data_IF_339768416370
#
_entry.id   IF_339768416370
#
_cell.length_a   1.000
_cell.length_b   1.000
_cell.length_c   1.000
_cell.angle_alpha   90.00
_cell.angle_beta   90.00
_cell.angle_gamma   90.00
#
_symmetry.space_group_name_H-M   'P 1'
#
loop_
_entity.id
_entity.type
_entity.pdbx_description
1 polymer ?
#
# COMPACT_ATOMS: atom_id res chain seq x y z
N UNK A 1 11.55 6.27 -7.98
CA UNK A 1 12.00 4.88 -7.66
C UNK A 1 11.17 4.79 -6.03
N UNK A 2 10.91 3.40 -5.49
CA UNK A 2 10.52 2.67 -4.56
C UNK A 2 9.17 1.55 -4.83
N UNK A 3 7.92 2.49 -4.64
CA UNK A 3 6.75 1.16 -4.22
C UNK A 3 6.00 1.52 -6.24
N UNK A 4 6.27 2.63 -6.65
CA UNK A 4 6.06 2.26 -8.38
C UNK A 4 6.95 1.80 -9.41
N UNK A 5 7.90 0.98 -8.55
CA UNK A 5 8.47 -0.29 -8.69
C UNK A 5 8.04 -1.35 -8.60
N UNK A 6 7.47 -1.87 -7.58
CA UNK A 6 6.61 -3.37 -6.98
C UNK A 6 5.48 -2.80 -8.11
N UNK A 7 4.40 -1.67 -7.95
CA UNK A 7 3.72 -1.63 -8.75
C UNK A 7 3.83 -1.94 -10.61
N UNK A 8 4.92 -1.98 -11.42
CA UNK A 8 5.07 -2.48 -12.17
C UNK A 8 5.94 -3.41 -12.59
N UNK A 9 6.65 -4.39 -11.71
CA UNK A 9 6.57 -5.42 -11.76
C UNK A 9 5.76 -6.43 -11.08
N UNK A 10 4.38 -6.19 -10.18
CA UNK A 10 4.13 -7.20 -9.55
C UNK A 10 2.17 -6.88 -9.89
N UNK A 11 1.90 -6.17 -10.96
CA UNK A 11 0.85 -5.39 -11.19
C UNK A 11 0.05 -4.98 -10.40
N UNK A 12 0.56 -4.37 -9.21
CA UNK A 12 -0.70 -4.31 -8.08
C UNK A 12 -1.74 -3.32 -8.06
N UNK A 13 -2.83 -3.64 -7.61
CA UNK A 13 -4.07 -2.76 -7.35
C UNK A 13 -4.07 -1.83 -6.47
N UNK A 14 -3.39 -2.43 -5.31
CA UNK A 14 -3.57 -1.95 -4.10
C UNK A 14 -1.95 -1.87 -3.83
N UNK A 15 -1.61 -0.36 -2.43
CA UNK A 15 -0.63 -0.56 -1.33
C UNK A 15 -1.40 0.19 -0.50
N UNK A 16 -1.10 -0.81 0.42
CA UNK A 16 -1.53 -0.43 2.28
C UNK A 16 -0.08 -0.14 2.67
N UNK A 17 -0.10 1.46 3.18
CA UNK A 17 1.11 1.96 3.95
C UNK A 17 1.26 1.58 5.23
N UNK A 18 2.05 0.72 6.01
CA UNK A 18 2.25 1.00 7.60
C UNK A 18 3.30 1.21 7.97
N UNK A 19 3.30 1.30 9.69
CA UNK A 19 4.20 1.97 10.44
C UNK A 19 4.21 3.36 10.88
N UNK A 20 4.77 3.67 11.83
CA UNK A 20 4.70 5.00 12.50
C UNK A 20 4.27 6.49 11.57
N UNK A 21 4.83 6.41 10.55
CA UNK A 21 4.07 7.50 9.50
C UNK A 21 3.14 7.55 8.71
N UNK A 22 1.68 6.50 8.82
CA UNK A 22 0.45 6.65 9.09
C UNK A 22 0.06 7.52 9.41
N UNK A 23 0.31 8.27 10.93
CA UNK A 23 -0.05 9.27 11.42
C UNK A 23 -0.20 10.69 10.44
N UNK A 24 0.90 10.63 9.75
CA UNK A 24 0.67 11.92 9.21
C UNK A 24 -0.61 12.32 8.30
N UNK A 25 -1.37 11.20 7.94
CA UNK A 25 -2.87 10.91 7.51
C UNK A 25 -2.38 10.89 5.90
N UNK A 26 -3.93 11.89 5.31
CA UNK A 26 -4.11 12.31 4.18
C UNK A 26 -2.84 12.78 3.29
N UNK A 27 -1.82 13.96 3.60
CA UNK A 27 -0.43 14.43 2.86
C UNK A 27 0.37 13.03 2.80
N UNK A 28 0.55 12.22 3.71
CA UNK A 28 1.04 11.14 3.15
C UNK A 28 0.77 10.41 1.86
N UNK A 29 -0.43 9.80 1.78
CA UNK A 29 -1.13 9.22 1.09
C UNK A 29 -1.35 9.55 -0.08
N UNK A 30 -1.76 10.89 -0.52
CA UNK A 30 -1.98 11.70 -1.71
C UNK A 30 -0.66 11.88 -2.23
N UNK A 31 0.29 12.35 -1.59
CA UNK A 31 2.00 12.31 -1.86
C UNK A 31 2.53 11.22 -2.96
N UNK A 32 2.01 10.01 -2.38
CA UNK A 32 2.49 8.73 -2.77
C UNK A 32 1.40 8.46 -3.78
N UNK A 33 0.30 9.10 -3.65
CA UNK A 33 -0.45 8.13 -5.11
C UNK A 33 -0.23 9.56 -6.08
N UNK A 34 -0.22 11.10 -6.02
CA UNK A 34 0.50 11.79 -6.70
C UNK A 34 1.88 11.44 -7.42
N UNK A 35 2.70 10.83 -6.55
CA UNK A 35 4.09 10.61 -6.79
C UNK A 35 3.94 9.18 -8.16
N UNK A 36 2.89 8.09 -7.77
CA UNK A 36 2.52 6.94 -8.58
C UNK A 36 2.48 7.60 -9.77
N UNK A 37 1.70 8.16 -9.96
CA UNK A 37 0.76 8.91 -11.07
C UNK A 37 2.29 9.19 -12.29
N UNK A 38 2.66 10.07 -11.54
CA UNK A 38 3.95 10.38 -12.66
C UNK A 38 5.10 9.55 -12.55
N UNK A 39 5.61 8.12 -12.29
CA UNK A 39 6.35 7.35 -12.55
C UNK A 39 5.93 5.76 -13.05
N UNK A 40 4.40 5.52 -12.91
CA UNK A 40 3.83 4.28 -13.53
C UNK A 40 3.68 4.82 -15.28
N UNK A 41 4.30 3.97 -16.27
CA UNK A 41 3.91 4.00 -16.84
C UNK A 41 2.80 3.55 -18.16
N UNK A 42 2.14 4.57 -18.71
CA UNK A 42 0.81 4.29 -18.73
C UNK A 42 -0.16 4.69 -17.47
N UNK A 43 0.58 5.65 -16.77
CA UNK A 43 -0.52 5.59 -15.41
C UNK A 43 -2.71 6.11 -16.18
N UNK A 44 -2.15 6.78 -17.30
CA UNK A 44 -3.42 7.39 -17.97
C UNK A 44 -4.59 6.38 -18.50
N UNK A 45 -3.81 5.39 -18.63
CA UNK A 45 -4.55 3.90 -19.61
C UNK A 45 -4.49 2.65 -19.00
N UNK A 46 -4.27 2.70 -17.50
CA UNK A 46 -4.86 1.36 -16.82
C UNK A 46 -5.41 1.98 -15.41
N UNK A 47 -6.16 1.56 -14.62
CA UNK A 47 -6.66 1.16 -13.78
C UNK A 47 -5.93 2.17 -12.61
N UNK A 48 -6.38 3.30 -11.83
CA UNK A 48 -5.48 3.66 -10.43
C UNK A 48 -4.90 2.46 -10.04
N UNK A 49 -3.60 2.61 -9.21
CA UNK A 49 -3.38 2.31 -8.09
C UNK A 49 -3.82 2.53 -6.81
N UNK A 50 -4.24 2.26 -6.05
CA UNK A 50 -5.08 2.45 -4.50
C UNK A 50 -4.25 2.69 -3.51
N UNK A 51 -3.57 3.85 -2.84
CA UNK A 51 -2.50 4.04 -2.08
C UNK A 51 -3.73 4.06 -0.67
N UNK A 52 -3.38 3.50 0.62
CA UNK A 52 -4.14 3.56 1.47
C UNK A 52 -3.64 3.20 2.73
N UNK A 53 -3.68 3.48 4.01
CA UNK A 53 -2.63 3.61 5.02
C UNK A 53 -3.29 2.67 5.89
N UNK A 54 -2.28 2.33 6.82
CA UNK A 54 -2.78 0.83 7.52
C UNK A 54 -3.44 1.32 8.43
N UNK A 55 -4.76 0.99 9.11
CA UNK A 55 -5.63 0.54 9.77
C UNK A 55 -5.53 0.44 11.56
N UNK A 56 -4.86 -1.06 11.18
CA UNK A 56 -4.55 -1.90 12.60
C UNK A 56 -3.44 -1.46 13.48
N UNK A 57 -2.58 -0.51 12.62
CA UNK A 57 -1.30 -0.40 13.40
C UNK A 57 -0.20 -0.96 13.85
N UNK A 58 -0.20 -1.53 15.16
CA UNK A 58 0.98 -2.42 16.08
C UNK A 58 0.40 -3.95 15.81
N UNK A 59 -1.19 -3.73 16.04
CA UNK A 59 -1.90 -5.13 16.18
C UNK A 59 -1.83 -5.91 14.89
N UNK A 60 -1.85 -5.21 13.47
CA UNK A 60 -1.72 -5.86 12.29
C UNK A 60 -0.70 -7.22 12.14
N UNK A 61 0.18 -6.81 12.76
CA UNK A 61 1.28 -8.51 12.42
C UNK A 61 0.97 -9.30 13.42
N UNK A 62 0.26 -9.14 14.76
CA UNK A 62 -0.02 -9.97 15.82
C UNK A 62 -1.70 -10.88 15.21
N UNK A 63 -2.41 -9.83 14.71
CA UNK A 63 -3.68 -10.44 14.34
C UNK A 63 -3.55 -11.81 12.82
N UNK A 64 -2.30 -11.12 11.94
CA UNK A 64 -2.12 -11.51 10.86
C UNK A 64 -1.75 -13.17 11.12
N UNK A 65 -0.67 -12.98 12.08
CA UNK A 65 -0.42 -14.30 12.43
C UNK A 65 -1.09 -14.93 13.16
N UNK A 66 -1.95 -14.83 13.96
CA UNK A 66 -3.04 -15.29 14.59
C UNK A 66 -3.81 -15.84 13.57
N UNK A 67 -4.03 -15.05 12.36
CA UNK A 67 -5.05 -15.88 11.36
C UNK A 67 -4.36 -17.07 10.63
N UNK A 68 -3.09 -16.57 10.44
CA UNK A 68 -2.18 -17.74 9.35
C UNK A 68 -2.12 -19.13 10.40
N UNK A 69 -2.17 -18.71 11.92
CA UNK A 69 -2.13 -20.26 12.80
C UNK A 69 -3.82 -20.92 12.57
N UNK A 70 -4.62 -19.80 12.73
CA UNK A 70 -6.18 -20.32 12.61
C UNK A 70 -6.28 -20.97 11.06
N UNK A 71 -5.77 -20.74 10.24
CA UNK A 71 -5.91 -21.66 8.71
C UNK A 71 -5.31 -23.01 8.37
N UNK A 72 -4.04 -22.75 9.88
CA UNK A 72 -3.62 -24.41 9.69
C UNK A 72 -4.11 -25.30 10.72
N UNK A 73 -5.18 -24.96 11.08
CA UNK A 73 -5.99 -26.20 11.99
C UNK A 73 -7.64 -26.52 11.58
#
# INVERSE_FOLDING_TARGET
LGVANLVMILDLERIVVGGGLVRIGEPLSSGIQDHLGQLIVGSGHRPQVEVVLAELGEDAGGLGAGLMAADLL
#
